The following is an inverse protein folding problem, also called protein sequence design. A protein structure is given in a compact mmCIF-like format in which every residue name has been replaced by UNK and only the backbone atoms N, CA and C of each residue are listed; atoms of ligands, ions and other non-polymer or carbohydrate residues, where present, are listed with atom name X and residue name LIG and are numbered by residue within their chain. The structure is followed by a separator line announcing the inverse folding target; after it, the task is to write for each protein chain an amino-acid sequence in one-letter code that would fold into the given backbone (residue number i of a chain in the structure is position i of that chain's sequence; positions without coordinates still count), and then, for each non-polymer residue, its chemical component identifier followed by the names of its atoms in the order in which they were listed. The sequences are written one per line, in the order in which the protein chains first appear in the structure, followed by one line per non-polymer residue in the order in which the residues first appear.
data_IF_681993054225
#
_entry.id   IF_681993054225
#
_cell.length_a   1.000
_cell.length_b   1.000
_cell.length_c   1.000
_cell.angle_alpha   90.00
_cell.angle_beta   90.00
_cell.angle_gamma   90.00
#
_symmetry.space_group_name_H-M   'P 1'
#
loop_
_entity.id
_entity.type
_entity.pdbx_description
1 polymer ?
#
# COMPACT_ATOMS: atom_id res chain seq x y z
N UNK A 1 -12.19 18.71 4.39
CA UNK A 1 -11.66 17.64 3.77
C UNK A 1 -10.32 18.52 3.12
N UNK A 2 -8.91 17.98 3.26
CA UNK A 2 -7.55 18.36 2.46
C UNK A 2 -7.52 18.28 0.83
N UNK A 3 -6.51 19.43 0.54
CA UNK A 3 -6.94 19.15 -0.91
C UNK A 3 -6.00 18.29 -1.29
N UNK A 4 -5.01 17.27 -0.80
CA UNK A 4 -4.70 15.91 -1.20
C UNK A 4 -5.68 14.86 -0.70
N UNK A 5 -6.63 14.71 -0.15
CA UNK A 5 -8.05 13.71 0.50
C UNK A 5 -8.91 13.98 -0.86
N UNK A 6 -8.72 15.35 -0.99
CA UNK A 6 -10.18 15.63 -2.64
C UNK A 6 -9.32 15.14 -3.75
N UNK A 7 -8.13 15.10 -4.24
CA UNK A 7 -7.68 14.74 -5.52
C UNK A 7 -7.12 13.38 -5.37
N UNK A 8 -7.39 12.55 -4.28
CA UNK A 8 -7.54 11.25 -4.04
C UNK A 8 -8.64 10.37 -4.27
N UNK A 9 -9.49 11.35 -3.98
CA UNK A 9 -11.17 11.02 -4.19
C UNK A 9 -11.34 11.28 -5.56
N UNK A 10 -10.98 12.38 -5.88
CA UNK A 10 -11.47 12.63 -7.01
C UNK A 10 -10.33 11.59 -8.41
N UNK A 11 -9.73 11.36 -8.43
CA UNK A 11 -8.69 10.12 -8.93
C UNK A 11 -9.55 8.48 -8.74
N UNK A 12 -9.58 8.16 -7.59
CA UNK A 12 -10.29 7.33 -7.27
C UNK A 12 -11.70 7.14 -8.14
N UNK A 13 -12.29 7.80 -8.33
CA UNK A 13 -13.94 8.09 -9.01
C UNK A 13 -13.16 8.31 -10.65
N UNK A 14 -12.41 8.77 -10.94
CA UNK A 14 -12.31 8.67 -12.09
C UNK A 14 -11.93 7.35 -12.82
N UNK A 15 -11.09 6.47 -11.62
CA UNK A 15 -10.78 5.10 -12.39
C UNK A 15 -12.02 3.93 -11.96
N UNK A 16 -13.29 4.73 -11.25
CA UNK A 16 -14.40 3.92 -11.23
C UNK A 16 -13.38 2.85 -10.23
N UNK A 17 -12.58 3.20 -9.05
CA UNK A 17 -13.17 2.61 -8.04
C UNK A 17 -13.48 3.26 -6.52
N UNK A 18 -14.04 1.98 -5.73
CA UNK A 18 -14.41 2.25 -4.81
C UNK A 18 -14.24 3.21 -3.63
N UNK A 19 -15.15 4.17 -3.32
CA UNK A 19 -14.74 4.98 -2.04
C UNK A 19 -15.70 4.31 -0.96
N UNK A 20 -15.51 3.92 -0.02
CA UNK A 20 -16.34 3.73 1.15
C UNK A 20 -16.71 4.94 2.13
N UNK A 21 -18.07 4.85 1.81
CA UNK A 21 -18.68 6.51 2.75
C UNK A 21 -19.56 6.02 3.59
N UNK A 22 -20.19 4.95 4.48
CA UNK A 22 -20.69 4.54 5.11
C UNK A 22 -20.19 4.91 6.14
N UNK A 23 -20.82 5.32 7.60
CA UNK A 23 -20.53 5.35 8.88
C UNK A 23 -19.72 4.82 9.65
N UNK A 24 -18.30 5.00 9.68
CA UNK A 24 -17.80 3.54 10.20
C UNK A 24 -16.48 2.87 9.15
N UNK A 25 -16.83 3.18 7.74
CA UNK A 25 -16.10 2.69 6.77
C UNK A 25 -15.19 3.19 6.40
N UNK A 26 -13.75 1.89 6.46
CA UNK A 26 -12.20 3.02 6.14
C UNK A 26 -11.78 2.86 4.74
N UNK A 27 -11.06 3.57 4.10
CA UNK A 27 -9.84 3.51 2.59
C UNK A 27 -9.25 3.57 3.19
N UNK A 28 -8.53 2.43 3.08
CA UNK A 28 -7.00 1.99 3.03
C UNK A 28 -6.43 2.45 1.52
N UNK A 29 -5.01 3.32 1.56
CA UNK A 29 -4.76 4.08 0.22
C UNK A 29 -3.17 4.11 0.30
N UNK A 30 -2.71 3.70 -0.91
CA UNK A 30 -1.04 3.58 -0.93
C UNK A 30 -0.67 4.35 -2.18
N UNK A 31 -0.28 5.62 -1.53
CA UNK A 31 0.00 6.39 -2.78
C UNK A 31 1.66 6.24 -3.22
N UNK A 32 1.90 6.16 -4.28
CA UNK A 32 3.43 5.71 -4.57
C UNK A 32 3.97 7.45 -4.90
N UNK A 33 5.54 7.68 -4.52
CA UNK A 33 5.97 8.79 -4.98
C UNK A 33 5.52 10.32 -4.39
N UNK A 34 4.85 10.42 -3.28
CA UNK A 34 4.36 11.88 -2.79
C UNK A 34 5.07 11.85 -1.22
N UNK A 35 4.86 12.75 -1.14
CA UNK A 35 5.59 13.55 0.25
C UNK A 35 3.97 13.43 1.29
N UNK A 36 3.92 13.66 2.43
CA UNK A 36 3.31 13.74 3.69
C UNK A 36 1.64 14.67 3.42
N UNK A 37 2.75 15.99 2.75
CA UNK A 37 1.44 16.89 1.98
C UNK A 37 0.63 16.66 0.80
N UNK A 38 1.08 15.51 0.27
CA UNK A 38 1.00 15.03 -1.20
C UNK A 38 1.62 15.71 -2.33
N UNK A 39 2.52 16.30 -1.89
CA UNK A 39 3.43 16.95 -3.45
C UNK A 39 4.17 15.91 -4.04
N UNK A 40 4.22 15.19 -4.95
CA UNK A 40 4.82 14.16 -5.61
C UNK A 40 6.91 14.68 -5.64
N UNK A 41 7.40 13.44 -5.53
CA UNK A 41 8.98 13.65 -4.75
C UNK A 41 9.29 13.08 -5.59
N UNK A 42 10.53 12.59 -5.86
CA UNK A 42 11.75 11.79 -6.63
C UNK A 42 11.31 10.64 -7.13
N UNK A 43 10.28 9.40 -6.11
CA UNK A 43 10.28 8.42 -6.39
C UNK A 43 11.31 7.28 -6.30
N UNK A 44 12.71 7.79 -5.53
CA UNK A 44 13.69 7.26 -5.60
C UNK A 44 13.38 5.94 -5.19
N UNK A 45 14.10 4.45 -5.46
CA UNK A 45 13.84 3.32 -5.31
C UNK A 45 14.68 3.06 -3.90
N UNK A 46 14.24 1.82 -3.28
CA UNK A 46 14.84 1.91 -1.67
C UNK A 46 14.41 2.70 -0.78
N UNK A 47 13.65 3.71 -0.62
CA UNK A 47 13.43 4.81 0.15
C UNK A 47 11.86 4.91 0.28
N UNK A 48 11.43 4.85 1.13
CA UNK A 48 10.47 5.20 2.40
C UNK A 48 9.68 6.85 1.79
N UNK A 49 9.59 6.67 0.61
CA UNK A 49 8.88 8.13 -0.70
C UNK A 49 7.14 7.96 -0.70
N UNK A 50 6.61 6.52 -0.62
CA UNK A 50 5.35 6.31 -0.24
C UNK A 50 4.72 6.89 1.16
N UNK A 51 3.17 6.91 0.67
CA UNK A 51 2.16 7.24 1.86
C UNK A 51 0.98 6.51 1.99
N UNK A 52 1.55 6.12 2.96
CA UNK A 52 0.13 4.91 3.75
C UNK A 52 -0.72 5.69 4.19
N UNK A 53 -1.97 6.07 3.69
CA UNK A 53 -3.42 6.74 3.91
C UNK A 53 -4.19 5.58 4.75
N UNK A 54 -4.72 6.31 5.73
CA UNK A 54 -6.62 5.83 5.96
C UNK A 54 -7.47 7.11 5.89
N UNK A 55 -8.47 7.45 5.15
CA UNK A 55 -9.40 8.10 5.04
C UNK A 55 -10.94 7.34 5.66
N UNK A 56 -11.27 8.22 6.32
CA UNK A 56 -13.11 7.94 7.13
C UNK A 56 -13.77 8.01 5.89
N UNK A 57 -14.99 7.61 6.50
CA UNK A 57 -16.44 7.53 5.55
C UNK A 57 -16.62 8.95 4.55
N UNK A 58 -16.30 9.94 5.91
CA UNK A 58 -16.01 11.57 5.18
C UNK A 58 -14.95 12.18 4.39
N UNK A 59 -14.01 11.33 4.01
CA UNK A 59 -13.16 11.06 3.15
C UNK A 59 -11.69 12.00 3.85
N UNK A 60 -11.51 12.00 5.01
CA UNK A 60 -11.04 13.03 5.53
C UNK A 60 -9.57 11.72 5.97
N UNK A 61 -8.56 12.31 5.87
CA UNK A 61 -7.36 11.63 5.71
C UNK A 61 -7.48 11.34 7.81
N UNK A 62 -7.42 10.38 8.41
CA UNK A 62 -7.21 10.28 9.36
C UNK A 62 -5.78 9.70 9.87
N UNK A 63 -5.17 8.99 9.14
CA UNK A 63 -4.41 8.29 9.16
C UNK A 63 -3.18 8.67 7.74
N UNK A 64 -1.87 8.57 8.10
CA UNK A 64 -0.79 9.00 7.16
C UNK A 64 0.71 8.59 7.48
N UNK A 65 1.57 7.70 6.86
CA UNK A 65 2.43 7.59 7.31
C UNK A 65 3.58 7.32 6.43
N UNK A 66 4.55 7.72 6.46
CA UNK A 66 5.79 6.82 5.29
C UNK A 66 5.84 5.77 5.09
N UNK A 67 5.99 5.40 3.88
CA UNK A 67 5.43 3.68 3.09
C UNK A 67 6.79 3.60 1.85
N UNK A 68 6.33 2.15 1.66
CA UNK A 68 6.43 1.71 0.18
C UNK A 68 5.50 1.14 -0.23
N UNK A 69 5.66 0.83 -1.54
CA UNK A 69 4.58 0.10 -2.82
C UNK A 69 5.72 -0.70 -3.12
N UNK A 70 7.10 -0.37 -2.91
CA UNK A 70 7.98 -1.10 -3.97
C UNK A 70 8.71 -2.22 -3.02
N UNK A 71 9.31 -3.21 -3.67
CA UNK A 71 10.42 -3.99 -3.57
C UNK A 71 11.80 -3.19 -2.75
N UNK A 72 12.50 -3.13 -1.81
CA UNK A 72 13.60 -3.25 -1.45
C UNK A 72 15.03 -2.99 -2.08
N UNK A 73 15.59 -2.95 -2.33
CA UNK A 73 17.34 -2.99 -3.17
C UNK A 73 18.09 -4.53 -2.87
N UNK A 74 17.34 -4.76 -1.72
CA UNK A 74 18.16 -6.06 -1.36
C UNK A 74 17.25 -7.08 -2.78
N UNK A 75 15.98 -7.23 -2.50
CA UNK A 75 15.18 -7.75 -3.28
C UNK A 75 15.00 -7.79 -4.97
N UNK A 76 15.05 -6.37 -5.39
CA UNK A 76 15.39 -5.82 -6.57
C UNK A 76 16.83 -6.52 -6.79
N UNK A 77 18.07 -6.83 -6.63
CA UNK A 77 19.22 -7.33 -6.84
C UNK A 77 19.17 -8.54 -7.11
N UNK A 78 18.60 -9.32 -5.99
CA UNK A 78 18.65 -10.94 -5.72
C UNK A 78 16.89 -10.96 -5.40
N UNK A 79 16.25 -10.78 -6.61
CA UNK A 79 14.46 -11.52 -6.32
C UNK A 79 14.49 -12.73 -5.71
N UNK A 80 13.54 -13.04 -4.88
CA UNK A 80 13.19 -14.43 -4.12
C UNK A 80 12.61 -15.30 -5.54
N UNK A 81 12.13 -15.11 -6.24
CA UNK A 81 11.32 -15.64 -7.56
C UNK A 81 12.27 -15.02 -8.79
N UNK A 82 12.95 -15.82 -9.15
CA UNK A 82 13.90 -15.86 -10.89
C UNK A 82 13.16 -15.12 -11.75
N UNK A 83 11.59 -15.13 -12.21
CA UNK A 83 11.03 -14.28 -12.88
C UNK A 83 11.12 -12.60 -12.38
N UNK A 84 11.88 -12.18 -11.50
CA UNK A 84 12.25 -10.78 -10.95
C UNK A 84 11.40 -10.34 -9.35
N UNK A 85 11.44 -9.28 -9.25
CA UNK A 85 10.68 -9.03 -8.01
C UNK A 85 9.40 -8.26 -8.07
N UNK A 86 8.41 -9.03 -7.28
CA UNK A 86 7.27 -8.27 -6.97
C UNK A 86 6.86 -6.77 -7.43
N UNK A 87 6.49 -5.99 -7.88
CA UNK A 87 5.74 -4.74 -7.77
C UNK A 87 4.27 -4.46 -7.93
N UNK A 88 3.68 -4.48 -7.34
CA UNK A 88 1.96 -4.40 -7.07
C UNK A 88 1.82 -2.87 -8.35
N UNK A 89 0.47 -3.29 -9.02
CA UNK A 89 0.83 -2.51 -10.05
C UNK A 89 -0.34 -1.68 -9.31
N UNK A 90 -0.82 -0.27 -10.28
CA UNK A 90 -2.02 0.71 -9.56
C UNK A 90 -3.10 -0.02 -9.34
N UNK A 91 -4.26 0.24 -8.60
CA UNK A 91 -5.42 -0.60 -8.43
C UNK A 91 -6.03 -0.57 -7.36
N UNK A 92 -6.49 -1.24 -7.64
CA UNK A 92 -8.03 -1.58 -5.95
C UNK A 92 -8.13 -3.21 -6.00
N UNK A 93 -7.68 -3.18 -4.77
CA UNK A 93 -7.95 -4.71 -4.39
C UNK A 93 -8.54 -5.27 -3.23
N UNK A 94 -9.49 -6.22 -3.45
CA UNK A 94 -10.26 -6.75 -2.16
C UNK A 94 -9.59 -8.27 -1.83
N UNK A 95 -8.46 -7.98 -0.65
CA UNK A 95 -7.08 -9.28 -1.26
C UNK A 95 -6.71 -9.22 0.40
N UNK A 96 -6.75 -8.56 1.62
CA UNK A 96 -6.51 -8.62 3.10
C UNK A 96 -7.36 -9.20 4.03
N UNK A 97 -6.91 -9.72 5.44
CA UNK A 97 -7.45 -9.80 6.05
C UNK A 97 -6.52 -9.35 7.41
N UNK A 98 -7.08 -9.18 8.38
CA UNK A 98 -6.11 -8.67 10.06
C UNK A 98 -5.73 -10.08 10.25
N UNK A 99 -4.18 -10.35 10.13
CA UNK A 99 -3.82 -11.52 10.75
C UNK A 99 -2.13 -11.47 11.56
N UNK A 100 -1.16 -12.11 11.07
CA UNK A 100 -0.03 -12.13 11.86
C UNK A 100 0.88 -12.63 10.69
N UNK A 101 1.95 -11.26 10.64
CA UNK A 101 2.83 -11.50 9.82
C UNK A 101 4.08 -11.75 10.43
N UNK A 102 5.00 -12.99 10.74
CA UNK A 102 6.27 -13.42 11.57
C UNK A 102 5.46 -12.96 12.72
N UNK A 103 5.93 -11.97 13.57
CA UNK A 103 5.89 -11.52 15.19
C UNK A 103 4.79 -10.90 15.35
N UNK A 104 4.34 -9.78 14.13
CA UNK A 104 3.23 -9.05 14.32
C UNK A 104 1.83 -9.12 13.77
N UNK A 105 1.03 -8.27 14.02
CA UNK A 105 -0.65 -7.83 13.45
C UNK A 105 0.08 -7.53 12.14
N UNK A 106 -1.01 -7.87 11.15
CA UNK A 106 -0.44 -6.85 10.13
C UNK A 106 -1.99 -7.63 8.80
N UNK A 107 -1.90 -6.69 7.45
CA UNK A 107 -3.16 -7.42 6.85
C UNK A 107 -2.19 -8.16 5.93
N UNK A 108 -2.94 -9.36 5.65
CA UNK A 108 -2.11 -10.91 5.32
C UNK A 108 -3.03 -10.54 4.30
N UNK A 109 -2.25 -11.19 3.06
CA UNK A 109 -2.85 -11.16 1.74
C UNK A 109 -3.56 -12.62 1.73
N UNK A 110 -4.86 -12.84 1.04
CA UNK A 110 -5.91 -13.72 1.29
C UNK A 110 -6.48 -14.05 0.10
N UNK A 111 -6.40 -12.93 -1.01
CA UNK A 111 -6.95 -12.88 -2.14
C UNK A 111 -6.10 -12.39 -3.37
N UNK A 112 -6.14 -12.82 -4.49
CA UNK A 112 -5.46 -12.48 -6.23
C UNK A 112 -5.20 -11.16 -5.96
N UNK A 113 -3.82 -10.01 -5.91
CA UNK A 113 -3.30 -9.21 -6.28
C UNK A 113 -3.00 -9.00 -7.62
N UNK A 114 -2.43 -7.72 -8.84
CA UNK A 114 -2.01 -7.87 -9.70
C UNK A 114 -0.76 -6.53 -9.77
N UNK A 115 0.17 -7.68 -10.30
CA UNK A 115 1.79 -6.55 -10.25
C UNK A 115 2.50 -7.00 -11.13
N UNK A 116 3.51 -5.96 -11.52
CA UNK A 116 4.77 -6.55 -12.22
C UNK A 116 5.97 -7.24 -11.62
N UNK A 117 6.35 -8.22 -12.54
CA UNK A 117 7.57 -8.87 -12.17
C UNK A 117 9.00 -8.34 -12.88
N UNK A 118 9.63 -7.25 -11.90
CA UNK A 118 10.87 -7.03 -12.63
C UNK A 118 11.88 -7.46 -12.79
N UNK A 119 11.70 -8.59 -13.71
CA UNK A 119 12.97 -9.09 -14.60
C UNK A 119 14.37 -8.76 -14.88
N UNK A 120 14.73 -7.23 -15.32
CA UNK A 120 15.54 -6.62 -15.89
C UNK A 120 16.27 -6.11 -14.98
N UNK A 121 15.70 -6.20 -13.45
CA UNK A 121 16.38 -5.54 -12.41
C UNK A 121 16.26 -4.20 -12.30
N UNK A 122 15.30 -3.21 -13.46
CA UNK A 122 15.49 -1.55 -13.17
C UNK A 122 14.84 -0.87 -12.21
N UNK A 123 13.74 -1.73 -11.47
CA UNK A 123 13.31 -1.08 -10.65
C UNK A 123 11.86 -0.06 -10.97
N UNK A 124 11.56 -0.25 -12.52
CA UNK A 124 10.42 0.66 -13.09
C UNK A 124 9.35 -0.76 -12.99
N UNK A 125 7.97 -0.49 -13.68
CA UNK A 125 7.10 -1.50 -14.13
C UNK A 125 7.10 -1.05 -15.88
N UNK A 126 7.64 -0.56 -16.27
CA UNK A 126 8.06 -0.72 -17.85
C UNK A 126 8.56 -1.81 -18.29
N UNK A 127 7.54 -2.34 -19.48
CA UNK A 127 8.24 -3.40 -19.88
C UNK A 127 8.12 -4.73 -18.89
N UNK A 128 7.89 -4.88 -18.01
CA UNK A 128 7.73 -5.98 -17.01
C UNK A 128 6.71 -6.74 -17.72
N UNK A 129 6.30 -7.89 -16.82
CA UNK A 129 5.49 -9.35 -16.82
C UNK A 129 4.62 -8.63 -16.35
N UNK A 130 3.12 -8.67 -16.29
CA UNK A 130 2.41 -8.55 -15.40
C UNK A 130 1.82 -10.34 -15.25
N UNK A 131 1.67 -10.11 -13.73
CA UNK A 131 1.42 -11.08 -13.21
C UNK A 131 0.06 -11.32 -12.44
N UNK A 132 -1.33 -12.54 -11.99
CA UNK A 132 -2.04 -11.80 -11.12
C UNK A 132 -2.13 -13.46 -9.60
N UNK A 133 -1.99 -12.95 -8.75
CA UNK A 133 -1.91 -14.34 -7.56
C UNK A 133 -2.11 -13.31 -6.10
N UNK A 134 -2.01 -14.85 -5.76
CA UNK A 134 -1.67 -14.95 -4.57
C UNK A 134 0.05 -15.33 -3.75
N UNK A 135 0.94 -13.95 -3.53
CA UNK A 135 2.15 -14.08 -3.38
C UNK A 135 2.65 -13.84 -2.18
N UNK A 136 1.83 -13.40 -1.10
CA UNK A 136 2.46 -13.23 0.38
C UNK A 136 2.74 -11.35 -0.09
N UNK A 137 1.79 -10.51 -0.62
CA UNK A 137 1.80 -9.62 -0.58
C UNK A 137 1.77 -8.64 0.61
N UNK A 138 1.97 -8.87 1.73
CA UNK A 138 1.51 -8.16 3.19
C UNK A 138 1.40 -7.12 3.49
N UNK A 139 0.65 -6.11 4.34
CA UNK A 139 0.98 -5.14 4.56
C UNK A 139 1.04 -4.84 6.02
N UNK A 140 2.69 -4.62 6.02
CA UNK A 140 3.20 -4.73 7.80
C UNK A 140 4.31 -3.39 7.59
N UNK A 141 5.34 -3.52 8.91
CA UNK A 141 6.22 -2.84 9.21
C UNK A 141 7.68 -2.69 8.68
N UNK A 142 8.77 -1.79 8.96
CA UNK A 142 9.67 -1.67 8.04
C UNK A 142 10.79 -1.82 9.47
N UNK A 143 10.21 -1.69 10.58
CA UNK A 143 11.29 -1.93 11.50
C UNK A 143 11.83 -0.64 11.94
N UNK A 144 11.35 0.68 11.78
CA UNK A 144 12.15 1.88 11.84
C UNK A 144 13.52 2.25 11.55
N UNK A 145 13.92 1.08 9.73
CA UNK A 145 14.90 1.17 9.77
C UNK A 145 14.96 2.60 8.53
N UNK A 146 15.77 3.07 8.11
CA UNK A 146 16.79 4.36 7.65
C UNK A 146 16.24 4.16 6.08
N UNK A 147 16.33 2.56 5.37
CA UNK A 147 15.86 2.57 4.33
C UNK A 147 14.98 1.16 4.04
N UNK A 148 14.25 0.48 2.75
CA UNK A 148 13.54 -0.26 2.63
C UNK A 148 14.29 -1.47 2.73
N UNK A 149 15.54 -1.83 2.20
CA UNK A 149 16.67 -2.33 1.98
C UNK A 149 15.80 -4.06 1.76
N UNK A 150 15.76 -4.98 2.97
CA UNK A 150 15.58 -6.35 3.35
C UNK A 150 13.93 -6.20 3.76
N UNK A 151 12.87 -5.12 3.38
CA UNK A 151 12.12 -4.89 4.36
C UNK A 151 10.49 -5.31 3.98
N UNK A 152 10.75 -5.15 2.22
CA UNK A 152 10.11 -5.83 1.19
C UNK A 152 10.38 -6.37 -0.37
N UNK A 153 9.72 -7.77 -0.11
CA UNK A 153 9.92 -8.19 -1.44
C UNK A 153 8.98 -7.84 -2.46
N UNK A 154 8.22 -6.80 -2.11
CA UNK A 154 6.90 -6.53 -3.05
C UNK A 154 5.80 -6.56 -1.86
N UNK A 155 5.63 -6.54 -0.61
CA UNK A 155 5.24 -6.06 0.21
C UNK A 155 4.47 -4.68 0.04
N UNK A 156 3.69 -4.15 0.65
CA UNK A 156 3.38 -2.86 1.35
C UNK A 156 3.52 -2.68 2.77
N UNK A 157 4.90 -2.06 2.62
CA UNK A 157 5.56 -1.55 4.08
C UNK A 157 5.51 0.11 4.82
N UNK A 158 4.99 -0.43 5.86
CA UNK A 158 5.10 0.99 6.43
C UNK A 158 6.21 1.48 7.28
N UNK A 159 7.11 2.25 7.43
CA UNK A 159 8.67 2.54 7.72
C UNK A 159 8.32 2.33 9.48
N UNK A 160 7.62 2.71 9.73
CA UNK A 160 7.73 2.49 11.42
C UNK A 160 7.05 1.56 11.72
N UNK A 161 7.52 1.10 13.00
CA UNK A 161 6.49 0.38 14.03
C UNK A 161 5.42 0.81 14.29
N UNK A 162 5.69 2.23 15.33
CA UNK A 162 4.74 2.65 16.11
C UNK A 162 3.63 2.93 15.09
N UNK A 163 3.83 3.57 13.88
CA UNK A 163 2.72 3.73 12.27
C UNK A 163 2.11 2.74 12.27
N UNK A 164 2.63 1.34 12.01
CA UNK A 164 2.32 0.40 11.53
C UNK A 164 1.00 0.02 12.73
N UNK A 165 1.26 0.00 14.18
CA UNK A 165 0.59 -0.40 15.12
C UNK A 165 -0.60 0.17 15.45
N UNK A 166 -0.35 2.07 14.94
CA UNK A 166 -1.51 2.97 15.21
C UNK A 166 -2.64 2.58 13.33
N UNK A 167 -2.12 2.18 12.54
CA UNK A 167 -2.54 1.51 11.17
C UNK A 167 -3.37 0.41 11.72
N UNK A 168 -2.92 -0.56 11.96
CA UNK A 168 -3.57 -1.79 13.02
C UNK A 168 -4.80 -1.51 13.84
N UNK A 169 -4.39 -0.46 14.41
CA UNK A 169 -5.50 -0.34 15.68
C UNK A 169 -6.68 0.52 14.94
N UNK A 170 -6.23 1.57 14.24
CA UNK A 170 -7.41 2.14 13.23
C UNK A 170 -7.98 1.24 12.07
N UNK A 171 -7.26 0.12 11.40
CA UNK A 171 -8.03 -0.87 10.69
C UNK A 171 -9.22 -1.82 12.01
N UNK A 172 -8.96 -2.00 12.36
CA UNK A 172 -9.67 -2.84 13.41
C UNK A 172 -11.01 -1.86 13.83
N UNK A 173 -10.98 -0.58 13.72
CA UNK A 173 -12.29 0.35 14.32
C UNK A 173 -13.29 0.62 13.06
N UNK A 174 -12.89 -0.15 11.80
CA UNK A 174 -13.51 -0.35 10.35
C UNK A 174 -15.14 -1.02 10.77
N UNK A 175 -15.92 -0.45 10.81
CA UNK A 175 -17.78 -0.81 10.58
C UNK A 175 -17.41 -2.91 10.53
N UNK A 176 -17.08 -2.49 9.17
CA UNK A 176 -17.42 -3.82 7.99
C UNK A 176 -16.57 -4.89 9.30
N UNK A 177 -15.31 -4.86 9.58
CA UNK A 177 -14.27 -5.81 10.78
C UNK A 177 -14.79 -5.57 11.86
N UNK A 178 -15.55 -4.69 12.41
CA UNK A 178 -16.25 -5.07 13.77
C UNK A 178 -17.53 -6.26 13.83
N UNK A 179 -17.92 -5.92 12.75
CA UNK A 179 -19.06 -7.03 12.55
C UNK A 179 -18.55 -8.41 12.31
N UNK A 180 -17.83 -8.28 11.32
CA UNK A 180 -16.92 -9.65 10.59
C UNK A 180 -15.70 -9.50 11.29
N UNK A 181 -15.02 -10.35 11.74
CA UNK A 181 -13.52 -9.97 12.41
C UNK A 181 -12.84 -11.17 10.80
N UNK A 182 -13.07 -11.58 9.60
CA UNK A 182 -12.55 -12.13 8.50
C UNK A 182 -12.82 -11.49 7.42
N UNK A 183 -13.55 -9.92 7.79
CA UNK A 183 -13.51 -8.91 6.61
C UNK A 183 -12.27 -8.72 5.80
N UNK A 184 -12.61 -9.31 4.63
CA UNK A 184 -11.34 -8.67 3.70
C UNK A 184 -11.50 -7.30 2.80
N UNK A 185 -10.24 -6.97 3.90
CA UNK A 185 -10.13 -5.29 3.27
C UNK A 185 -10.02 -4.89 1.74
N UNK A 186 -10.49 -3.81 1.33
CA UNK A 186 -9.93 -3.54 0.06
C UNK A 186 -8.72 -2.38 0.50
N UNK A 187 -7.62 -2.48 -0.22
CA UNK A 187 -6.72 -1.30 -0.37
C UNK A 187 -6.31 -1.14 -1.93
N UNK A 188 -6.12 0.15 -2.00
CA UNK A 188 -5.96 0.85 -3.20
C UNK A 188 -4.60 1.56 -3.41
N UNK A 189 -3.64 1.28 -4.16
CA UNK A 189 -2.48 1.99 -4.92
C UNK A 189 -2.89 2.44 -6.32
N UNK A 190 -2.30 4.19 -5.99
CA UNK A 190 -2.38 4.75 -6.58
C UNK A 190 -0.87 5.46 -7.43
N UNK A 191 -0.87 6.07 -8.59
CA UNK A 191 0.31 6.89 -8.45
C UNK A 191 0.42 8.43 -8.38
N UNK A 192 0.92 8.86 -7.49
CA UNK A 192 1.31 10.28 -7.03
C UNK A 192 1.23 11.24 -8.25
N UNK A 193 2.27 10.77 -9.24
CA UNK A 193 2.27 11.90 -10.19
C UNK A 193 1.15 11.90 -11.20
N UNK A 194 -0.18 11.25 -11.02
CA UNK A 194 -1.20 11.13 -11.54
C UNK A 194 -2.23 12.09 -10.86
N UNK A 195 -2.17 11.97 -9.00
CA UNK A 195 -3.22 13.22 -8.87
C UNK A 195 -2.42 14.88 -9.17
N UNK A 196 -2.86 15.07 -10.43
CA UNK A 196 -2.97 16.23 -10.37
C UNK A 196 -2.73 17.14 -9.40
N UNK A 197 -1.93 18.50 -9.56
CA UNK A 197 -1.70 19.17 -8.66
C UNK A 197 -2.04 20.86 -9.06
#
# INVERSE_FOLDING_TARGET
MSNFAKKIAEYMTSQGYKLFTNPGELNIIYVEGVNADGVVNSDQMNKWNDRRLVLNHDLQIIGNWAATTEPGWNYTAKPLNPMGAFRIAFGQYKAWIVGIHKDHEALVQVSPVRGHQDRNKDGFRTGDSVVNGTFGINQHWGGDAATVGAWSAGCLVGQSRQGHRQFMQMVKTDARYRENPNYVFWTTVLPGDKLSF
#
